data_IF_116609320231
#
_entry.id   IF_116609320231
#
_cell.length_a   1.000
_cell.length_b   1.000
_cell.length_c   1.000
_cell.angle_alpha   90.00
_cell.angle_beta   90.00
_cell.angle_gamma   90.00
#
_symmetry.space_group_name_H-M   'P 1'
#
loop_
_entity.id
_entity.type
_entity.pdbx_description
1 polymer ?
#
# COMPACT_ATOMS: atom_id res chain seq x y z
N UNK A 1 4.93 17.80 1.82
CA UNK A 1 4.73 17.37 0.20
C UNK A 1 3.91 16.52 -0.49
N UNK A 2 3.69 16.51 -1.86
CA UNK A 2 2.12 15.43 -2.12
C UNK A 2 2.82 14.91 -3.19
N UNK A 3 2.52 13.41 -3.79
CA UNK A 3 2.96 12.87 -4.66
C UNK A 3 1.95 12.29 -5.03
N UNK A 4 1.54 12.09 -6.27
CA UNK A 4 0.57 11.60 -7.08
C UNK A 4 0.51 10.16 -8.28
N UNK A 5 0.01 9.03 -8.17
CA UNK A 5 -0.18 8.56 -9.14
C UNK A 5 -1.08 8.75 -9.70
N UNK A 6 -0.77 8.56 -10.93
CA UNK A 6 -1.91 9.11 -11.83
C UNK A 6 -2.21 8.38 -13.05
N UNK A 7 -1.14 7.32 -13.13
CA UNK A 7 -1.91 6.32 -14.71
C UNK A 7 -2.80 5.45 -14.44
N UNK A 8 -3.40 5.08 -15.23
CA UNK A 8 -4.37 3.88 -15.76
C UNK A 8 -4.06 3.14 -15.89
N UNK A 9 -2.23 2.92 -16.28
CA UNK A 9 -1.75 1.54 -16.16
C UNK A 9 -0.49 0.89 -15.11
N UNK A 10 -0.95 1.24 -14.20
CA UNK A 10 -0.29 0.65 -12.61
C UNK A 10 -1.10 -0.47 -12.24
N UNK A 11 -0.98 -1.40 -12.93
CA UNK A 11 -1.57 -2.78 -12.48
C UNK A 11 -0.76 -3.63 -11.73
N UNK A 12 0.89 -3.30 -12.04
CA UNK A 12 1.79 -3.52 -11.45
C UNK A 12 2.93 -2.95 -10.66
N UNK A 13 3.20 -3.06 -9.26
CA UNK A 13 3.87 -1.90 -8.35
C UNK A 13 4.48 -2.89 -7.04
N UNK A 14 5.44 -2.94 -7.72
CA UNK A 14 6.50 -3.35 -6.41
C UNK A 14 7.53 -2.38 -5.73
N UNK A 15 7.74 -3.14 -4.89
CA UNK A 15 8.91 -2.28 -3.38
C UNK A 15 7.94 -1.26 -2.86
N UNK A 16 9.06 -0.68 -1.99
CA UNK A 16 8.53 0.06 -1.32
C UNK A 16 8.40 1.73 -1.40
N UNK A 17 7.24 2.67 -1.21
CA UNK A 17 7.50 3.98 -0.62
C UNK A 17 7.05 4.42 0.21
N UNK A 18 8.56 5.17 0.30
CA UNK A 18 8.75 5.86 1.80
C UNK A 18 8.11 6.98 1.77
N UNK A 19 7.06 8.09 2.31
CA UNK A 19 7.18 9.51 2.01
C UNK A 19 6.57 9.38 3.32
N UNK A 20 7.16 9.36 4.89
CA UNK A 20 6.83 9.65 6.28
C UNK A 20 6.19 10.85 6.53
N UNK A 21 6.73 11.58 5.87
CA UNK A 21 5.89 13.28 6.10
C UNK A 21 5.15 13.87 4.68
N UNK A 22 4.77 12.70 3.91
CA UNK A 22 4.54 13.04 2.60
C UNK A 22 3.14 12.85 2.60
N UNK A 23 1.81 13.43 1.88
CA UNK A 23 0.73 13.01 1.24
C UNK A 23 1.08 12.36 -0.50
N UNK A 24 0.28 11.15 -0.27
CA UNK A 24 -0.08 10.07 -1.60
C UNK A 24 -0.87 10.16 -1.84
N UNK A 25 -1.00 10.39 -3.14
CA UNK A 25 -2.19 10.77 -4.10
C UNK A 25 -2.58 9.31 -4.81
N UNK A 26 -3.53 8.43 -5.00
CA UNK A 26 -3.98 7.68 -6.11
C UNK A 26 -5.00 8.54 -6.54
N UNK A 27 -4.81 8.93 -8.24
CA UNK A 27 -6.08 9.46 -8.85
C UNK A 27 -6.09 9.07 -10.55
N UNK A 28 -6.39 7.95 -10.24
CA UNK A 28 -6.40 6.68 -11.96
C UNK A 28 -7.79 6.11 -11.50
N UNK A 29 -8.27 6.24 -13.15
CA UNK A 29 -9.97 5.77 -13.71
C UNK A 29 -9.63 3.74 -13.40
N UNK A 30 -8.64 3.44 -13.14
CA UNK A 30 -8.13 2.15 -13.22
C UNK A 30 -7.68 1.33 -12.12
N UNK A 31 -7.48 0.16 -11.58
CA UNK A 31 -7.43 -0.34 -10.60
C UNK A 31 -5.86 -0.60 -10.13
N UNK A 32 -4.64 0.16 -9.27
CA UNK A 32 -3.73 0.44 -8.96
C UNK A 32 -3.00 -0.59 -7.79
N UNK A 33 -2.14 -1.44 -8.60
CA UNK A 33 -1.19 -2.14 -7.77
C UNK A 33 -2.05 -3.90 -7.74
N UNK A 34 -2.78 -3.74 -8.48
CA UNK A 34 -3.72 -5.10 -8.19
C UNK A 34 -3.17 -6.33 -8.36
N UNK A 35 -2.04 -6.45 -9.22
CA UNK A 35 -1.61 -7.33 -9.87
C UNK A 35 -0.34 -7.30 -9.29
N UNK A 36 0.21 -6.75 -7.82
CA UNK A 36 1.59 -6.61 -7.55
C UNK A 36 1.43 -7.99 -6.33
N UNK A 37 2.29 -8.23 -6.94
CA UNK A 37 2.79 -9.36 -5.46
C UNK A 37 2.87 -9.16 -3.68
N UNK A 38 3.50 -7.56 -4.02
CA UNK A 38 3.63 -7.38 -2.73
C UNK A 38 3.86 -5.86 -2.76
N UNK A 39 3.21 -4.98 -2.20
CA UNK A 39 3.93 -3.51 -1.97
C UNK A 39 4.04 -3.04 -0.53
N UNK A 40 4.62 -1.91 -0.62
CA UNK A 40 5.00 -1.32 1.30
C UNK A 40 4.74 0.01 0.50
N UNK A 41 3.77 0.85 1.50
CA UNK A 41 3.53 2.30 1.50
C UNK A 41 3.69 2.57 2.62
N UNK A 42 4.53 3.67 3.17
CA UNK A 42 4.28 4.53 4.14
C UNK A 42 4.34 5.89 4.02
N UNK A 43 3.31 6.11 4.53
CA UNK A 43 2.82 7.98 3.95
C UNK A 43 2.00 8.26 5.58
N UNK A 44 2.59 9.59 5.52
CA UNK A 44 1.50 10.47 6.35
C UNK A 44 -0.03 10.53 6.26
N UNK A 45 -0.61 10.31 5.08
CA UNK A 45 -1.41 10.33 4.24
C UNK A 45 -1.77 9.92 2.79
N UNK A 46 -2.95 9.20 2.69
CA UNK A 46 -3.21 8.74 1.76
C UNK A 46 -4.59 8.82 0.99
N UNK A 47 -4.80 9.46 -0.47
CA UNK A 47 -6.15 10.21 -1.02
C UNK A 47 -6.36 8.94 -1.85
N UNK A 48 -7.60 8.91 -1.92
CA UNK A 48 -7.97 8.21 -3.15
C UNK A 48 -8.87 9.06 -4.24
N UNK A 49 -9.11 8.97 -5.14
CA UNK A 49 -10.08 9.98 -5.94
C UNK A 49 -9.96 9.25 -7.47
N UNK A 50 -10.91 9.09 -8.00
CA UNK A 50 -11.81 9.13 -9.00
C UNK A 50 -11.93 7.32 -9.43
N UNK A 51 -12.33 6.98 -8.01
CA UNK A 51 -12.98 5.75 -8.14
C UNK A 51 -12.36 4.28 -8.17
N UNK A 52 -10.55 3.94 -8.10
CA UNK A 52 -10.07 2.78 -8.21
C UNK A 52 -10.25 2.03 -6.79
N UNK A 53 -10.21 1.12 -6.91
CA UNK A 53 -9.99 0.20 -5.66
C UNK A 53 -8.88 0.42 -4.99
N UNK A 54 -8.07 0.79 -4.48
CA UNK A 54 -6.48 0.70 -4.07
C UNK A 54 -6.04 -1.18 -3.30
N UNK A 55 -5.78 -1.60 -3.68
CA UNK A 55 -5.16 -2.86 -3.37
C UNK A 55 -4.31 -3.22 -2.86
N UNK A 56 -4.11 -3.57 -1.30
CA UNK A 56 -3.58 -3.88 -0.43
C UNK A 56 -2.55 -4.92 -0.70
N UNK A 57 -2.07 -5.26 -1.14
CA UNK A 57 -1.67 -6.86 -0.73
C UNK A 57 -0.70 -7.11 0.34
N UNK A 58 -1.32 -8.14 1.57
CA UNK A 58 -0.47 -7.92 2.47
C UNK A 58 -0.05 -9.25 2.72
N UNK A 59 -0.64 -9.75 2.20
CA UNK A 59 0.11 -11.92 2.22
C UNK A 59 1.04 -12.08 1.93
N UNK A 60 2.43 -11.34 3.18
CA UNK A 60 3.62 -11.65 2.97
C UNK A 60 3.98 -13.10 2.70
N UNK A 61 3.20 -13.70 3.32
CA UNK A 61 3.41 -15.46 3.04
C UNK A 61 3.16 -16.33 2.32
N UNK A 62 3.12 -15.40 0.86
CA UNK A 62 3.10 -16.16 -0.31
C UNK A 62 4.04 -15.67 -1.12
N UNK A 63 5.01 -14.52 -0.74
CA UNK A 63 6.41 -14.09 -1.64
C UNK A 63 7.76 -14.71 -0.98
N UNK A 64 8.61 -14.97 -2.13
CA UNK A 64 9.80 -14.83 -1.73
C UNK A 64 10.46 -13.58 -0.90
N UNK A 65 9.75 -12.86 -0.79
CA UNK A 65 10.30 -11.16 -0.48
C UNK A 65 10.64 -11.34 1.11
N UNK A 66 12.09 -10.84 1.74
CA UNK A 66 11.86 -11.06 2.72
C UNK A 66 11.28 -9.65 3.70
N UNK A 67 10.71 -9.85 4.78
CA UNK A 67 9.85 -9.08 5.65
C UNK A 67 10.88 -7.78 5.99
N UNK A 68 11.18 -6.58 6.02
CA UNK A 68 11.84 -6.05 6.52
C UNK A 68 11.77 -5.88 8.48
N UNK A 69 12.63 -5.98 8.48
CA UNK A 69 13.00 -6.00 10.15
C UNK A 69 11.99 -5.18 10.81
N UNK A 70 10.59 -5.43 11.58
CA UNK A 70 9.49 -4.57 11.94
C UNK A 70 8.48 -4.20 11.36
N UNK A 71 8.15 -5.50 10.01
CA UNK A 71 6.67 -5.16 9.60
C UNK A 71 6.24 -6.31 9.41
N UNK A 72 6.60 -7.30 10.22
CA UNK A 72 5.66 -8.74 10.44
C UNK A 72 4.54 -8.60 11.31
N UNK A 73 3.81 -9.33 12.09
CA UNK A 73 2.56 -9.39 12.84
C UNK A 73 3.26 -9.38 13.97
N UNK A 74 3.11 -8.48 14.74
CA UNK A 74 3.52 -8.49 16.27
C UNK A 74 2.05 -9.25 16.81
N UNK A 75 2.23 -10.09 17.35
CA UNK A 75 1.46 -10.74 18.32
C UNK A 75 0.64 -9.42 19.26
N UNK A 76 0.43 -8.54 18.99
CA UNK A 76 -0.67 -7.99 19.74
C UNK A 76 -2.23 -8.43 20.16
N UNK A 77 -2.63 -8.39 21.16
CA UNK A 77 -4.12 -8.72 21.35
C UNK A 77 -4.81 -7.64 21.62
N UNK A 78 -5.61 -7.39 20.45
CA UNK A 78 -6.73 -6.74 20.13
C UNK A 78 -7.89 -6.93 21.28
N UNK A 79 -7.89 -6.35 22.13
CA UNK A 79 -8.93 -6.97 23.11
C UNK A 79 -10.28 -5.92 22.66
N UNK A 80 -11.00 -6.04 21.80
CA UNK A 80 -12.71 -5.91 21.59
C UNK A 80 -13.32 -5.62 23.35
N UNK A 81 -14.02 -4.24 23.41
CA UNK A 81 -14.43 -4.60 24.45
C UNK A 81 -15.93 -4.41 23.49
N UNK A 82 -17.05 -4.80 24.35
CA UNK A 82 -18.23 -5.52 24.36
C UNK A 82 -19.15 -4.49 24.70
#
# INVERSE_FOLDING_TARGET
RQYRIISDNARTMLGTIYLPAGRLIIDSSKPVADQSAYTVIVARLINLYEGPNLYLNANYGATSVPVPDGFGPKAGTAALRS
#
